data_IF_640526099164
#
_entry.id   IF_640526099164
#
_cell.length_a   1.000
_cell.length_b   1.000
_cell.length_c   1.000
_cell.angle_alpha   90.00
_cell.angle_beta   90.00
_cell.angle_gamma   90.00
#
_symmetry.space_group_name_H-M   'P 1'
#
loop_
_entity.id
_entity.type
_entity.pdbx_description
1 polymer ?
#
# COMPACT_ATOMS: atom_id res chain seq x y z
N UNK A 1 -25.29 8.88 -9.66
CA UNK A 1 -24.54 7.53 -10.00
C UNK A 1 -23.09 7.80 -9.47
N UNK A 2 -22.33 7.04 -8.40
CA UNK A 2 -21.65 7.64 -8.61
C UNK A 2 -20.38 6.62 -9.24
N UNK A 3 -19.01 7.07 -10.00
CA UNK A 3 -18.29 6.23 -10.74
C UNK A 3 -17.60 5.02 -10.34
N UNK A 4 -17.85 3.57 -10.72
CA UNK A 4 -17.10 2.49 -10.51
C UNK A 4 -15.28 2.60 -10.37
N UNK A 5 -14.65 1.99 -10.17
CA UNK A 5 -13.56 2.05 -9.40
C UNK A 5 -12.71 2.02 -11.07
N UNK A 6 -11.82 2.15 -11.15
CA UNK A 6 -10.74 2.16 -12.20
C UNK A 6 -10.09 0.60 -12.41
N UNK A 7 -10.26 0.34 -13.80
CA UNK A 7 -9.45 -0.96 -14.02
C UNK A 7 -7.81 -0.67 -13.24
N UNK A 8 -6.94 -1.95 -13.12
CA UNK A 8 -5.71 -1.73 -13.16
C UNK A 8 -4.76 -1.04 -13.95
N UNK A 9 -4.84 -1.12 -14.92
CA UNK A 9 -4.26 -0.89 -16.33
C UNK A 9 -4.65 0.69 -16.96
N UNK A 10 -5.85 1.12 -16.11
CA UNK A 10 -6.69 2.15 -16.73
C UNK A 10 -5.61 3.59 -16.15
N UNK A 11 -5.71 4.65 -17.04
CA UNK A 11 -4.99 5.83 -16.29
C UNK A 11 -5.43 6.65 -15.00
N UNK A 12 -6.69 6.27 -14.66
CA UNK A 12 -6.87 7.23 -13.37
C UNK A 12 -6.71 6.00 -12.51
N UNK A 13 -6.44 4.61 -12.14
CA UNK A 13 -6.14 4.17 -11.41
C UNK A 13 -4.64 4.71 -10.71
N UNK A 14 -4.77 4.76 -9.25
CA UNK A 14 -3.44 5.22 -8.72
C UNK A 14 -2.65 3.76 -8.68
N UNK A 15 -1.05 4.25 -9.15
CA UNK A 15 -0.50 3.32 -8.96
C UNK A 15 1.09 3.28 -8.06
N UNK A 16 1.21 2.08 -7.48
CA UNK A 16 2.63 1.89 -6.57
C UNK A 16 3.27 0.69 -7.15
N UNK A 17 4.89 1.08 -7.63
CA UNK A 17 5.54 0.00 -8.42
C UNK A 17 7.20 0.24 -7.45
N UNK A 18 7.26 -0.73 -7.04
CA UNK A 18 8.64 -1.26 -6.41
C UNK A 18 9.25 -0.02 -5.79
N UNK A 19 8.96 0.63 -5.41
CA UNK A 19 9.46 1.69 -4.63
C UNK A 19 9.93 1.59 -3.15
N UNK A 20 10.71 1.88 -2.71
CA UNK A 20 11.22 1.46 -1.27
C UNK A 20 11.30 3.06 -0.48
N UNK A 21 10.32 4.36 -1.34
CA UNK A 21 10.49 5.62 -0.74
C UNK A 21 9.15 5.96 0.11
N UNK A 22 9.06 5.92 1.92
CA UNK A 22 7.63 5.78 2.45
C UNK A 22 7.24 7.66 1.41
N UNK A 23 7.35 7.96 1.33
CA UNK A 23 6.69 9.53 0.55
C UNK A 23 5.76 8.98 -0.74
N UNK A 24 6.34 8.11 -1.25
CA UNK A 24 5.53 7.71 -2.58
C UNK A 24 4.10 6.52 -2.07
N UNK A 25 5.02 6.29 -0.98
CA UNK A 25 3.83 4.69 -0.49
C UNK A 25 2.67 5.60 0.17
N UNK A 26 3.16 7.09 1.02
CA UNK A 26 1.52 7.66 1.69
C UNK A 26 1.36 8.39 0.52
N UNK A 27 1.75 8.83 -0.44
CA UNK A 27 0.87 9.82 -1.97
C UNK A 27 0.04 8.72 -2.39
N UNK A 28 0.49 6.97 -2.10
CA UNK A 28 -0.11 6.21 -2.93
C UNK A 28 -1.55 5.77 -2.64
N UNK A 29 -1.05 5.74 -0.97
CA UNK A 29 -2.90 5.79 -0.08
C UNK A 29 -3.50 7.01 -0.37
N UNK A 30 -3.00 7.78 -0.12
CA UNK A 30 -3.80 9.37 -0.07
C UNK A 30 -4.76 8.89 -1.06
N UNK A 31 -3.85 9.15 -2.38
CA UNK A 31 -4.78 8.74 -3.90
C UNK A 31 -6.44 7.86 -4.05
N UNK A 32 -5.75 6.84 -3.52
CA UNK A 32 -6.56 5.43 -3.23
C UNK A 32 -7.77 6.04 -2.00
N UNK A 33 -7.41 6.69 -1.10
CA UNK A 33 -8.61 6.86 -0.66
C UNK A 33 -9.54 8.18 -0.81
N UNK A 34 -8.64 9.09 -1.89
CA UNK A 34 -9.44 10.05 -2.45
C UNK A 34 -10.62 9.34 -3.70
N UNK A 35 -9.99 8.11 -4.09
CA UNK A 35 -10.58 7.20 -5.08
C UNK A 35 -11.78 6.66 -4.56
N UNK A 36 -11.70 5.76 -3.16
CA UNK A 36 -12.61 5.15 -2.45
C UNK A 36 -13.65 6.84 -2.28
N UNK A 37 -13.67 7.40 -1.87
CA UNK A 37 -14.67 8.56 -1.69
C UNK A 37 -15.23 9.00 -2.76
N UNK A 38 -14.66 9.25 -4.10
CA UNK A 38 -15.45 9.22 -5.45
C UNK A 38 -16.14 8.08 -5.74
N UNK A 39 -15.76 7.10 -5.10
CA UNK A 39 -16.53 5.40 -5.81
C UNK A 39 -17.39 4.89 -4.87
N UNK A 40 -17.47 5.56 -3.59
CA UNK A 40 -18.45 4.99 -2.73
C UNK A 40 -17.98 3.97 -2.13
N UNK A 41 -17.15 3.45 -2.33
CA UNK A 41 -16.10 2.43 -1.38
C UNK A 41 -15.75 2.22 0.04
N UNK A 42 -16.83 1.90 0.70
CA UNK A 42 -16.89 1.67 2.47
C UNK A 42 -16.40 0.43 2.73
N UNK A 43 -16.53 -1.00 1.96
CA UNK A 43 -16.31 -1.77 2.60
C UNK A 43 -14.53 -2.39 2.43
N UNK A 44 -14.35 -2.70 3.87
CA UNK A 44 -12.80 -3.03 4.07
C UNK A 44 -12.04 -3.94 3.17
N UNK A 45 -12.67 -4.99 3.00
CA UNK A 45 -12.04 -6.31 2.24
C UNK A 45 -12.42 -5.54 1.04
N UNK A 46 -13.20 -4.51 0.24
CA UNK A 46 -12.96 -4.16 -1.20
C UNK A 46 -11.73 -3.19 -1.19
N UNK A 47 -11.68 -2.30 -0.39
CA UNK A 47 -10.69 -1.74 0.25
C UNK A 47 -9.16 -1.73 0.18
N UNK A 48 -8.96 -2.85 0.74
CA UNK A 48 -7.76 -3.88 0.70
C UNK A 48 -7.38 -4.70 -0.68
N UNK A 49 -8.57 -5.27 -1.39
CA UNK A 49 -8.16 -5.93 -2.41
C UNK A 49 -8.27 -4.62 -3.40
N UNK A 50 -8.58 -3.97 -3.47
CA UNK A 50 -8.23 -2.38 -4.16
C UNK A 50 -6.73 -1.81 -4.50
N UNK A 51 -6.22 -2.03 -3.00
CA UNK A 51 -4.98 -1.57 -2.33
C UNK A 51 -4.02 -2.57 -3.16
N UNK A 52 -4.63 -4.00 -3.11
CA UNK A 52 -3.29 -4.80 -3.85
C UNK A 52 -3.26 -4.63 -5.55
N UNK A 53 -4.53 -4.31 -5.63
CA UNK A 53 -4.51 -4.56 -7.75
C UNK A 53 -4.13 -3.61 -8.39
N UNK A 54 -3.81 -2.39 -7.55
CA UNK A 54 -2.89 -1.29 -7.79
C UNK A 54 -1.61 -1.59 -7.56
N UNK A 55 -0.78 -2.35 -7.44
CA UNK A 55 0.46 -2.26 -6.97
C UNK A 55 1.14 -3.58 -8.25
N UNK A 56 2.79 -3.78 -8.33
CA UNK A 56 2.74 -4.59 -9.24
C UNK A 56 2.99 -5.97 -8.46
N UNK A 57 3.17 -6.81 -9.11
CA UNK A 57 3.44 -8.05 -8.58
C UNK A 57 4.17 -9.04 -7.43
N UNK A 58 4.93 -8.12 -7.55
CA UNK A 58 6.24 -8.16 -5.79
C UNK A 58 5.29 -7.98 -4.74
N UNK A 59 5.07 -6.59 -4.92
CA UNK A 59 4.18 -5.73 -4.08
C UNK A 59 3.21 -6.59 -3.49
N UNK A 60 1.87 -6.59 -4.64
CA UNK A 60 0.76 -7.41 -4.54
C UNK A 60 0.73 -8.73 -3.73
N UNK A 61 2.27 -9.74 -3.54
CA UNK A 61 2.48 -11.11 -2.91
C UNK A 61 2.66 -10.69 -1.71
N UNK A 62 3.62 -9.72 -1.35
CA UNK A 62 4.48 -8.91 -0.24
C UNK A 62 3.33 -8.40 0.82
N UNK A 63 2.22 -8.26 0.20
CA UNK A 63 0.98 -7.31 1.17
C UNK A 63 -0.02 -8.70 1.38
N UNK A 64 -0.57 -9.20 0.59
CA UNK A 64 -0.98 -10.27 0.73
C UNK A 64 -0.82 -11.11 1.97
N UNK A 65 0.29 -11.43 2.74
CA UNK A 65 0.60 -11.83 3.68
C UNK A 65 0.98 -11.03 4.90
N UNK A 66 0.65 -10.43 5.02
CA UNK A 66 -0.16 -9.47 6.25
C UNK A 66 -1.25 -9.96 6.91
N UNK A 67 -0.95 -10.43 8.11
CA UNK A 67 -2.06 -10.46 9.47
C UNK A 67 -3.26 -9.73 8.92
N UNK A 68 -3.00 -8.61 8.80
CA UNK A 68 -4.08 -7.34 8.38
C UNK A 68 -4.52 -7.55 7.09
N UNK A 69 -4.14 -8.25 6.35
CA UNK A 69 -4.81 -8.65 5.40
C UNK A 69 -6.13 -9.90 4.72
N UNK A 70 -6.16 -10.38 6.30
CA UNK A 70 -6.92 -11.29 6.39
C UNK A 70 -8.43 -10.89 6.53
N UNK A 71 -9.28 -12.09 6.09
CA UNK A 71 -10.89 -11.46 6.28
C UNK A 71 -11.73 -10.75 7.51
N UNK A 72 -12.32 -9.83 7.68
CA UNK A 72 -12.36 -9.19 8.52
C UNK A 72 -11.63 -7.98 9.69
N UNK A 73 -10.63 -8.19 8.88
CA UNK A 73 -9.66 -7.12 9.41
C UNK A 73 -9.75 -5.69 8.82
N UNK A 74 -9.73 -4.54 9.28
CA UNK A 74 -9.83 -3.67 9.03
C UNK A 74 -8.84 -3.00 7.64
N UNK A 75 -9.75 -2.01 6.99
CA UNK A 75 -8.48 -1.31 6.00
C UNK A 75 -7.51 -0.75 6.50
N UNK A 76 -7.86 0.36 7.89
CA UNK A 76 -6.52 0.93 8.07
C UNK A 76 -5.55 0.38 8.73
N UNK A 77 -6.22 -0.57 9.49
CA UNK A 77 -4.81 -1.95 10.43
C UNK A 77 -3.86 -2.01 9.37
N UNK A 78 -4.37 -2.88 8.15
CA UNK A 78 -3.58 -3.14 6.69
C UNK A 78 -2.73 -2.01 6.25
N UNK A 79 -3.17 -0.67 5.92
CA UNK A 79 -2.65 0.75 5.80
C UNK A 79 -1.32 0.69 6.95
N UNK A 80 -1.80 0.95 7.92
CA UNK A 80 -0.41 1.13 9.29
C UNK A 80 0.17 -0.08 8.80
N UNK A 81 0.43 -1.15 8.96
CA UNK A 81 1.20 -2.41 8.87
C UNK A 81 1.63 -2.33 7.58
N UNK A 82 1.10 -1.96 6.38
CA UNK A 82 1.99 -1.70 5.26
C UNK A 82 3.34 -0.87 5.58
N UNK A 83 2.92 0.82 5.92
CA UNK A 83 3.35 1.84 6.42
C UNK A 83 4.90 1.47 7.16
N UNK A 84 4.46 0.84 8.10
CA UNK A 84 5.38 0.27 9.47
C UNK A 84 6.49 -1.01 8.69
N UNK A 85 5.84 -1.54 8.02
CA UNK A 85 7.08 -2.18 6.82
C UNK A 85 7.83 -1.48 6.07
N UNK A 86 7.71 -0.32 5.55
CA UNK A 86 9.12 0.43 4.95
C UNK A 86 9.50 1.36 5.69
N UNK A 87 9.17 1.57 7.04
CA UNK A 87 10.09 2.67 7.64
C UNK A 87 10.73 1.78 8.45
N UNK A 88 10.21 0.43 8.94
CA UNK A 88 10.92 -0.28 9.54
C UNK A 88 12.51 -0.70 8.33
N UNK A 89 11.90 -1.01 7.30
CA UNK A 89 12.79 -1.45 6.42
C UNK A 89 14.17 -0.29 5.87
N UNK A 90 13.64 0.70 6.39
CA UNK A 90 14.89 2.43 6.36
C UNK A 90 15.51 2.32 7.74
N UNK A 91 15.20 2.42 8.70
CA UNK A 91 15.91 1.81 9.57
C UNK A 91 17.20 0.75 9.32
N UNK A 92 16.55 -0.23 8.84
CA UNK A 92 17.37 -1.56 8.84
C UNK A 92 18.56 -1.39 8.12
N UNK A 93 18.60 -0.86 6.84
CA UNK A 93 19.64 -0.14 5.88
C UNK A 93 19.86 1.03 6.58
N UNK A 94 19.61 2.19 7.54
CA UNK A 94 20.71 2.75 7.97
C UNK A 94 21.74 1.69 8.76
N UNK A 95 21.06 0.85 9.74
CA UNK A 95 21.88 0.25 10.34
C UNK A 95 22.88 -0.18 10.12
N UNK A 96 22.16 -1.01 8.86
CA UNK A 96 23.72 -1.57 8.31
C UNK A 96 24.56 -0.89 7.23
N UNK A 97 24.52 0.43 7.44
CA UNK A 97 25.15 1.26 6.23
C UNK A 97 26.17 1.84 7.07
N UNK A 98 26.01 2.15 8.62
CA UNK A 98 26.48 2.51 10.13
C UNK A 98 27.37 1.68 10.33
N UNK A 99 26.98 0.48 10.48
CA UNK A 99 28.19 -1.17 10.53
C UNK A 99 29.35 -1.17 9.88
N UNK A 100 28.56 -0.73 8.73
CA UNK A 100 29.91 -0.90 7.22
C UNK A 100 30.97 0.23 7.44
N UNK A 101 30.61 1.57 7.70
CA UNK A 101 31.60 2.43 7.99
C UNK A 101 32.32 2.79 9.35
N UNK A 102 32.18 1.67 10.02
CA UNK A 102 32.74 1.20 11.21
C UNK A 102 33.93 0.35 11.13
N UNK A 103 33.79 -0.55 10.41
CA UNK A 103 34.77 -1.32 9.42
C UNK A 103 36.06 -0.72 9.18
#
# INVERSE_FOLDING_TARGET
MAPSMPGPNEKAAPRFESSSDPEELERFFSRLEDLFDKCVVDDDEEKKKAAISYTDIKTERQWKVLPSFAAGEKYDDFKSEVLDCYDGARDSDRDAMLELKRL
#
